data_IF_319759826345
#
_entry.id   IF_319759826345
#
_cell.length_a   1.000
_cell.length_b   1.000
_cell.length_c   1.000
_cell.angle_alpha   90.00
_cell.angle_beta   90.00
_cell.angle_gamma   90.00
#
_symmetry.space_group_name_H-M   'P 1'
#
loop_
_entity.id
_entity.type
_entity.pdbx_description
1 polymer ?
#
# COMPACT_ATOMS: atom_id res chain seq x y z
N UNK A 1 -9.51 2.54 -3.41
CA UNK A 1 -9.18 1.50 -5.01
C UNK A 1 -8.20 0.48 -3.89
N UNK A 2 -8.70 -0.51 -4.80
CA UNK A 2 -8.32 -2.26 -3.98
C UNK A 2 -7.06 -2.20 -4.72
N UNK A 3 -5.76 -2.65 -3.78
CA UNK A 3 -4.44 -2.79 -4.46
C UNK A 3 -4.91 -4.63 -4.01
N UNK A 4 -4.42 -5.47 -5.11
CA UNK A 4 -4.30 -6.58 -5.02
C UNK A 4 -3.06 -7.17 -4.56
N UNK A 5 -2.84 -7.02 -2.95
CA UNK A 5 -1.10 -7.55 -2.55
C UNK A 5 -0.97 -8.81 -2.76
N UNK A 6 -1.64 -9.70 -3.03
CA UNK A 6 -1.50 -11.15 -3.18
C UNK A 6 -0.78 -11.10 -4.55
N UNK A 7 -0.94 -10.72 -5.60
CA UNK A 7 -0.15 -10.24 -7.02
C UNK A 7 0.85 -9.29 -7.25
N UNK A 8 1.24 -8.56 -5.39
CA UNK A 8 1.86 -8.02 -6.18
C UNK A 8 3.45 -8.16 -5.75
N UNK A 9 4.42 -7.76 -6.98
CA UNK A 9 5.68 -7.95 -7.00
C UNK A 9 6.71 -6.81 -7.06
N UNK A 10 7.68 -6.77 -6.33
CA UNK A 10 9.25 -6.24 -6.80
C UNK A 10 10.33 -6.64 -6.86
N UNK A 11 10.94 -6.09 -7.83
CA UNK A 11 12.52 -6.51 -7.90
C UNK A 11 13.37 -5.61 -7.37
N UNK A 12 14.15 -5.54 -6.47
CA UNK A 12 14.89 -4.00 -5.68
C UNK A 12 16.47 -4.76 -6.41
N UNK A 13 17.39 -3.98 -6.91
CA UNK A 13 18.81 -4.53 -7.16
C UNK A 13 19.06 -2.92 -7.07
N UNK A 14 20.77 -3.57 -5.78
CA UNK A 14 21.36 -2.29 -6.04
C UNK A 14 23.28 -2.38 -6.24
N UNK A 15 23.75 -1.62 -6.53
CA UNK A 15 25.21 -1.66 -6.82
C UNK A 15 25.28 -2.35 -8.25
N UNK A 16 24.21 -2.64 -9.01
CA UNK A 16 24.21 -3.04 -10.17
C UNK A 16 24.82 -2.51 -11.31
N UNK A 17 25.72 -2.71 -12.00
CA UNK A 17 26.32 -2.01 -13.32
C UNK A 17 25.88 -3.32 -14.14
N UNK A 18 25.50 -2.13 -15.57
CA UNK A 18 24.97 -2.19 -16.88
C UNK A 18 26.37 -3.60 -17.37
N UNK A 19 26.23 -4.62 -17.57
CA UNK A 19 27.70 -4.79 -18.53
C UNK A 19 27.95 -4.60 -19.74
N UNK A 20 28.93 -4.24 -19.98
CA UNK A 20 29.44 -3.62 -21.33
C UNK A 20 29.88 -4.78 -22.47
N UNK A 21 29.34 -4.38 -23.49
CA UNK A 21 29.73 -5.42 -24.48
C UNK A 21 28.91 -6.62 -24.64
N UNK A 22 27.90 -6.68 -23.36
CA UNK A 22 27.29 -7.74 -23.65
C UNK A 22 25.26 -7.54 -23.57
N UNK A 23 24.60 -8.34 -24.08
CA UNK A 23 23.05 -8.55 -23.79
C UNK A 23 23.12 -8.44 -21.98
N UNK A 24 22.27 -6.92 -21.72
CA UNK A 24 21.83 -7.31 -20.22
C UNK A 24 20.66 -7.70 -20.05
N UNK A 25 21.17 -8.60 -18.89
CA UNK A 25 19.66 -9.78 -18.39
C UNK A 25 18.50 -8.86 -18.25
N UNK A 26 18.88 -7.46 -17.70
CA UNK A 26 17.19 -6.96 -17.31
C UNK A 26 16.83 -6.43 -18.76
N UNK A 27 17.29 -6.06 -19.71
CA UNK A 27 16.80 -6.08 -21.21
C UNK A 27 15.88 -6.90 -21.67
N UNK A 28 15.69 -7.86 -21.45
CA UNK A 28 14.94 -9.01 -21.72
C UNK A 28 13.79 -9.33 -20.65
N UNK A 29 14.08 -9.15 -19.05
CA UNK A 29 13.19 -8.94 -18.28
C UNK A 29 12.19 -8.06 -18.47
N UNK A 30 12.78 -6.62 -18.29
CA UNK A 30 11.97 -5.70 -19.00
C UNK A 30 11.04 -5.52 -20.46
N UNK A 31 11.39 -6.23 -21.61
CA UNK A 31 10.39 -6.82 -22.47
C UNK A 31 9.73 -7.54 -22.44
N UNK A 32 9.70 -8.70 -21.73
CA UNK A 32 9.17 -9.87 -21.29
C UNK A 32 7.66 -9.90 -20.27
N UNK A 33 8.37 -8.84 -18.76
CA UNK A 33 7.62 -8.85 -17.59
C UNK A 33 7.28 -7.32 -17.83
N UNK A 34 7.56 -6.51 -18.51
CA UNK A 34 6.66 -5.73 -19.08
C UNK A 34 6.90 -4.30 -17.53
N UNK A 35 7.81 -4.20 -16.74
CA UNK A 35 7.65 -3.75 -15.19
C UNK A 35 7.11 -2.62 -15.20
N UNK A 36 6.39 -1.81 -14.19
CA UNK A 36 6.77 -0.17 -13.99
C UNK A 36 8.27 -0.24 -13.31
N UNK A 37 9.21 0.68 -14.29
CA UNK A 37 10.81 1.34 -13.96
C UNK A 37 10.56 2.09 -12.95
N UNK A 38 10.91 2.18 -11.90
CA UNK A 38 11.66 3.09 -10.80
C UNK A 38 13.08 3.35 -10.60
N UNK A 39 13.55 3.89 -11.31
CA UNK A 39 15.03 3.63 -11.49
C UNK A 39 15.63 5.22 -10.72
N UNK A 40 16.55 4.55 -9.96
CA UNK A 40 17.43 6.37 -9.30
C UNK A 40 19.30 6.02 -9.78
N UNK A 41 19.93 6.75 -9.29
CA UNK A 41 21.08 6.48 -9.96
C UNK A 41 21.70 5.46 -8.96
N UNK A 42 21.47 4.82 -7.64
CA UNK A 42 22.31 3.70 -7.11
C UNK A 42 21.02 2.78 -6.65
N UNK A 43 19.87 2.88 -7.19
CA UNK A 43 18.49 1.12 -7.20
C UNK A 43 17.83 1.53 -8.33
N UNK A 44 17.68 0.40 -8.96
CA UNK A 44 16.86 -0.19 -9.65
C UNK A 44 15.58 -0.80 -8.97
N UNK A 45 14.32 -0.63 -9.30
CA UNK A 45 13.22 -0.98 -8.77
C UNK A 45 11.99 -1.30 -9.63
N UNK A 46 11.97 -2.55 -9.91
CA UNK A 46 11.04 -2.80 -11.53
C UNK A 46 9.44 -3.72 -10.31
N UNK A 47 8.66 -2.35 -10.61
CA UNK A 47 7.44 -3.28 -10.01
C UNK A 47 6.12 -4.47 -11.11
N UNK A 48 5.87 -4.84 -10.47
CA UNK A 48 5.08 -5.91 -11.30
C UNK A 48 4.22 -6.70 -10.84
N UNK A 49 3.18 -7.25 -11.25
CA UNK A 49 1.99 -8.36 -11.16
C UNK A 49 2.12 -9.75 -11.00
N UNK A 50 1.90 -11.03 -10.17
CA UNK A 50 1.86 -12.00 -10.99
C UNK A 50 1.38 -12.18 -12.21
N UNK A 51 0.31 -11.58 -12.06
CA UNK A 51 -0.15 -11.70 -14.17
C UNK A 51 0.78 -11.38 -15.32
N UNK A 52 2.23 -10.55 -14.92
CA UNK A 52 2.74 -10.21 -15.23
C UNK A 52 3.81 -11.26 -15.66
N UNK A 53 4.16 -11.57 -14.33
CA UNK A 53 4.91 -12.91 -14.19
C UNK A 53 4.59 -14.66 -14.35
N UNK A 54 3.27 -14.73 -14.38
CA UNK A 54 2.73 -16.42 -14.92
C UNK A 54 3.12 -16.76 -15.88
N UNK A 55 2.61 -16.20 -16.89
CA UNK A 55 3.30 -16.65 -18.22
C UNK A 55 4.74 -17.01 -18.64
N UNK A 56 5.25 -16.48 -17.83
CA UNK A 56 7.27 -15.96 -18.30
C UNK A 56 7.93 -16.59 -16.74
N UNK A 57 7.16 -17.27 -16.10
CA UNK A 57 7.82 -17.79 -14.74
C UNK A 57 9.11 -17.84 -15.02
N UNK A 58 10.09 -18.97 -16.02
CA UNK A 58 10.66 -19.40 -16.25
C UNK A 58 11.53 -18.10 -16.43
N UNK A 59 11.48 -17.42 -17.22
CA UNK A 59 12.04 -16.30 -17.89
C UNK A 59 12.08 -15.51 -16.92
N UNK A 60 11.92 -15.35 -15.79
CA UNK A 60 11.74 -14.54 -14.70
C UNK A 60 12.68 -15.14 -14.04
N UNK A 61 12.45 -16.95 -13.19
CA UNK A 61 13.78 -17.43 -12.46
C UNK A 61 14.91 -17.29 -13.30
N UNK A 62 14.82 -17.82 -14.59
CA UNK A 62 16.36 -17.16 -15.17
C UNK A 62 17.20 -16.03 -15.53
N UNK A 63 16.40 -14.83 -15.38
CA UNK A 63 16.83 -13.75 -14.63
C UNK A 63 17.27 -13.30 -13.96
N UNK A 64 16.57 -13.94 -12.59
CA UNK A 64 16.89 -13.90 -11.22
C UNK A 64 18.28 -14.66 -11.09
N UNK A 65 18.76 -15.74 -11.59
CA UNK A 65 19.39 -16.53 -11.61
C UNK A 65 20.44 -16.12 -12.21
N UNK A 66 20.76 -15.62 -13.16
CA UNK A 66 22.21 -14.31 -13.98
C UNK A 66 22.25 -13.54 -13.31
N UNK A 67 21.44 -12.97 -12.99
CA UNK A 67 21.75 -11.41 -11.40
C UNK A 67 22.36 -12.14 -10.88
N UNK A 68 22.51 -13.63 -9.95
CA UNK A 68 23.26 -13.68 -9.28
C UNK A 68 24.46 -14.45 -9.65
N UNK A 69 25.08 -14.59 -10.87
CA UNK A 69 26.04 -14.89 -11.18
C UNK A 69 27.02 -13.96 -11.37
N UNK A 70 28.39 -13.64 -10.35
CA UNK A 70 28.91 -13.01 -10.41
C UNK A 70 29.75 -13.25 -11.72
N UNK A 71 29.85 -11.83 -12.36
CA UNK A 71 30.45 -12.06 -13.97
C UNK A 71 32.34 -11.75 -13.19
N UNK A 72 33.12 -11.91 -14.25
CA UNK A 72 34.81 -11.76 -14.13
C UNK A 72 35.11 -10.50 -13.83
N UNK A 73 35.34 -10.00 -12.74
CA UNK A 73 35.33 -8.19 -12.43
C UNK A 73 34.10 -7.52 -11.81
N UNK A 74 32.98 -8.35 -12.12
CA UNK A 74 32.11 -7.16 -11.88
C UNK A 74 31.37 -7.57 -10.37
N UNK A 75 31.21 -6.35 -9.29
CA UNK A 75 30.51 -6.87 -7.90
C UNK A 75 28.77 -7.18 -8.52
N UNK A 76 28.85 -8.30 -7.15
CA UNK A 76 27.69 -8.82 -7.25
C UNK A 76 26.79 -7.86 -7.08
N UNK A 77 25.53 -8.17 -7.66
CA UNK A 77 24.44 -7.08 -7.23
C UNK A 77 23.57 -7.54 -5.83
N UNK A 78 23.30 -6.38 -5.37
CA UNK A 78 22.42 -7.26 -4.16
C UNK A 78 21.15 -6.98 -4.80
N UNK A 79 20.28 -7.98 -4.53
CA UNK A 79 18.67 -8.67 -5.06
C UNK A 79 18.17 -8.87 -4.22
N UNK A 80 16.58 -7.68 -4.22
CA UNK A 80 16.06 -8.71 -3.32
C UNK A 80 14.74 -8.46 -3.79
N UNK A 81 13.79 -10.02 -4.17
CA UNK A 81 12.50 -9.92 -4.57
C UNK A 81 11.32 -10.10 -3.37
N UNK A 82 10.70 -8.55 -3.43
CA UNK A 82 9.60 -9.07 -2.24
C UNK A 82 7.99 -8.89 -2.69
N UNK A 83 7.45 -9.42 -1.82
CA UNK A 83 6.20 -9.93 -2.79
C UNK A 83 4.87 -8.99 -1.46
N UNK A 84 4.09 -8.70 -2.37
CA UNK A 84 3.03 -8.13 -1.24
C UNK A 84 3.20 -7.18 -0.32
N UNK A 85 3.05 -7.19 1.06
CA UNK A 85 2.51 -6.51 1.72
C UNK A 85 3.97 -5.70 1.90
N UNK A 86 5.25 -6.90 2.17
CA UNK A 86 6.34 -6.50 2.22
C UNK A 86 7.10 -5.66 0.76
N UNK A 87 6.61 -5.46 -0.33
CA UNK A 87 6.74 -5.00 -1.13
C UNK A 87 6.35 -3.49 -1.35
N UNK A 88 5.23 -3.23 -0.68
CA UNK A 88 4.93 -2.31 -0.45
C UNK A 88 5.39 -1.40 0.49
N UNK A 89 5.40 -2.06 2.00
CA UNK A 89 5.73 -1.58 2.94
C UNK A 89 7.49 -0.89 2.40
N UNK A 90 7.80 -1.69 1.59
CA UNK A 90 9.54 -1.15 1.59
C UNK A 90 9.52 -0.10 -0.11
N UNK A 91 8.76 0.07 -0.77
CA UNK A 91 8.19 0.92 -1.65
C UNK A 91 8.11 3.08 -0.28
N UNK A 92 6.68 2.29 0.08
CA UNK A 92 6.51 3.23 0.95
C UNK A 92 7.67 3.65 2.01
N UNK A 93 8.52 3.19 2.53
CA UNK A 93 10.18 3.50 3.33
C UNK A 93 10.85 4.43 2.55
N UNK A 94 10.98 3.78 0.93
CA UNK A 94 12.12 4.33 0.32
C UNK A 94 11.23 5.48 -0.21
N UNK A 95 10.19 5.46 -0.98
CA UNK A 95 9.60 7.13 -1.21
C UNK A 95 9.72 7.98 0.21
N UNK A 96 9.46 7.89 1.11
CA UNK A 96 9.55 8.89 2.12
C UNK A 96 11.24 9.41 3.12
N UNK A 97 12.21 8.57 1.60
CA UNK A 97 13.37 8.66 2.16
C UNK A 97 14.17 8.25 3.27
N UNK A 98 13.74 6.71 3.41
CA UNK A 98 14.52 6.18 4.54
C UNK A 98 15.91 5.28 4.46
N UNK A 99 15.74 5.05 3.02
CA UNK A 99 16.72 4.61 2.01
C UNK A 99 18.03 5.62 1.69
N UNK A 100 17.76 6.95 2.12
CA UNK A 100 18.43 8.30 1.38
C UNK A 100 19.49 8.35 2.82
N UNK A 101 21.04 7.96 2.76
CA UNK A 101 22.05 8.52 3.29
C UNK A 101 22.73 9.40 4.10
N UNK A 102 22.53 10.28 2.39
CA UNK A 102 22.95 11.47 2.51
C UNK A 102 21.70 12.52 3.35
N UNK A 103 20.63 12.23 2.82
CA UNK A 103 19.80 12.98 3.62
C UNK A 103 18.16 12.57 3.80
N UNK A 104 18.24 11.16 5.06
CA UNK A 104 16.90 10.32 5.57
C UNK A 104 15.86 11.61 5.93
N UNK A 105 14.58 11.23 5.47
CA UNK A 105 13.96 11.64 5.42
C UNK A 105 13.56 12.75 5.11
N UNK A 106 14.44 13.69 4.35
CA UNK A 106 14.41 15.28 3.70
C UNK A 106 14.79 15.44 2.63
N UNK A 107 14.21 13.98 1.67
CA UNK A 107 14.44 14.23 -0.09
C UNK A 107 13.55 14.09 -0.35
N UNK A 108 12.60 15.13 -0.77
CA UNK A 108 11.36 15.41 -1.12
C UNK A 108 11.34 14.67 -3.01
N UNK A 109 12.09 15.05 -3.35
CA UNK A 109 12.60 14.87 -4.74
C UNK A 109 12.69 13.40 -5.25
N UNK A 110 12.30 12.34 -4.32
CA UNK A 110 12.22 11.06 -4.23
C UNK A 110 10.17 10.67 -4.76
N UNK A 111 9.55 11.74 -4.05
CA UNK A 111 8.26 11.25 -4.64
C UNK A 111 8.01 12.69 -5.13
N UNK A 112 8.60 13.18 -5.50
CA UNK A 112 8.67 13.85 -6.96
C UNK A 112 8.75 13.78 -8.10
N UNK A 113 9.92 12.61 -8.16
CA UNK A 113 10.38 11.58 -9.47
C UNK A 113 9.46 10.66 -9.33
N UNK A 114 8.83 9.71 -8.79
CA UNK A 114 7.73 9.16 -8.35
C UNK A 114 6.87 9.51 -9.18
N UNK A 115 6.34 10.50 -8.93
CA UNK A 115 5.05 11.33 -9.61
C UNK A 115 5.21 11.26 -11.05
N UNK A 116 6.73 11.80 -11.14
CA UNK A 116 6.61 12.17 -12.87
C UNK A 116 6.89 10.94 -13.89
N UNK A 117 7.02 9.67 -12.77
CA UNK A 117 7.18 7.96 -13.54
C UNK A 117 5.87 7.85 -13.74
N UNK A 118 4.87 7.77 -12.60
CA UNK A 118 3.51 7.36 -12.51
C UNK A 118 2.77 8.31 -13.64
N UNK A 119 3.00 9.45 -14.18
CA UNK A 119 2.47 10.32 -15.03
C UNK A 119 3.14 10.12 -16.17
N UNK A 120 4.49 9.68 -16.43
CA UNK A 120 4.47 9.49 -17.78
C UNK A 120 4.36 7.98 -18.36
N UNK A 121 3.67 6.95 -18.00
CA UNK A 121 2.77 5.60 -17.77
C UNK A 121 1.61 6.10 -18.38
N UNK A 122 1.01 6.94 -17.19
CA UNK A 122 -0.64 7.34 -17.33
C UNK A 122 -0.81 8.06 -18.74
N UNK A 123 -0.10 8.62 -19.15
CA UNK A 123 -0.33 9.64 -20.64
C UNK A 123 1.03 8.83 -21.56
N UNK A 124 0.64 7.49 -21.12
CA UNK A 124 1.98 7.12 -22.51
C UNK A 124 1.15 6.65 -23.80
N UNK A 125 1.72 7.26 -24.96
CA UNK A 125 1.01 6.08 -26.19
C UNK A 125 1.34 4.60 -26.62
N UNK A 126 2.35 4.41 -25.79
CA UNK A 126 2.99 3.39 -25.84
C UNK A 126 1.81 1.79 -25.32
N UNK A 127 1.46 0.68 -26.28
CA UNK A 127 0.62 -0.13 -26.01
C UNK A 127 1.07 -0.86 -24.56
N UNK A 128 2.23 -1.04 -24.52
CA UNK A 128 3.03 -1.89 -23.49
C UNK A 128 3.13 -0.95 -22.26
N UNK A 129 3.24 0.01 -21.98
CA UNK A 129 3.20 1.10 -20.64
C UNK A 129 1.50 1.48 -20.47
N UNK A 130 0.54 1.50 -21.70
CA UNK A 130 -0.85 1.62 -21.19
C UNK A 130 -1.02 0.07 -19.98
N UNK A 131 -0.52 -1.01 -21.05
CA UNK A 131 -0.91 -2.25 -20.02
C UNK A 131 -0.39 -2.14 -19.17
N UNK A 132 0.82 -2.09 -18.78
CA UNK A 132 1.84 -1.90 -17.59
C UNK A 132 0.82 -1.23 -16.40
N UNK A 133 0.39 -0.05 -16.73
CA UNK A 133 0.26 0.85 -15.97
C UNK A 133 -1.20 0.84 -15.95
N UNK A 134 -2.35 0.03 -16.11
CA UNK A 134 -3.59 -0.36 -16.29
C UNK A 134 -3.41 -1.96 -15.15
N UNK A 135 -3.00 -2.48 -15.01
CA UNK A 135 -2.39 -3.48 -14.19
C UNK A 135 -2.05 -2.79 -12.62
N UNK A 136 -1.03 -1.70 -12.56
CA UNK A 136 -0.30 -1.35 -11.25
C UNK A 136 -0.85 -0.15 -11.02
N UNK A 137 -1.76 0.33 -11.79
CA UNK A 137 -2.11 1.62 -11.57
C UNK A 137 -2.69 2.03 -9.85
N UNK A 138 -3.23 1.15 -9.70
CA UNK A 138 -3.95 1.10 -8.19
C UNK A 138 -3.02 1.24 -7.26
N UNK A 139 -1.89 0.56 -6.98
CA UNK A 139 -0.76 0.35 -6.48
C UNK A 139 0.20 1.82 -6.25
N UNK A 140 0.47 2.25 -7.73
CA UNK A 140 1.08 3.56 -7.84
C UNK A 140 0.11 4.56 -7.06
N UNK A 141 -1.04 4.91 -7.55
CA UNK A 141 -2.07 6.07 -7.18
C UNK A 141 -2.04 5.56 -5.56
N UNK A 142 -2.02 4.32 -4.56
CA UNK A 142 -1.83 4.62 -3.74
C UNK A 142 -0.62 4.92 -3.12
N UNK A 143 0.04 4.50 -3.68
CA UNK A 143 1.63 4.59 -3.00
C UNK A 143 1.91 6.03 -3.12
N UNK A 144 1.38 7.11 -4.00
CA UNK A 144 1.99 8.48 -4.28
C UNK A 144 0.81 8.99 -2.82
N UNK A 145 -0.17 8.87 -2.62
CA UNK A 145 -1.05 9.32 -1.76
C UNK A 145 -0.60 8.79 -0.03
N UNK A 146 -0.60 7.96 -0.28
CA UNK A 146 0.02 7.13 1.43
C UNK A 146 1.71 7.81 1.48
N UNK A 147 2.67 7.62 0.96
CA UNK A 147 3.71 8.27 0.91
C UNK A 147 3.71 9.95 0.98
N UNK A 148 2.96 10.68 0.49
CA UNK A 148 2.94 11.89 0.85
C UNK A 148 2.26 12.42 1.98
N UNK A 149 1.40 11.60 2.68
CA UNK A 149 1.01 12.14 3.94
C UNK A 149 2.11 11.21 4.91
N UNK A 150 2.69 10.22 4.83
CA UNK A 150 4.02 9.69 6.11
C UNK A 150 4.93 10.65 5.44
N UNK A 151 5.45 11.28 4.37
CA UNK A 151 6.36 12.48 4.36
C UNK A 151 6.22 13.65 5.21
N UNK A 152 4.61 14.37 5.29
CA UNK A 152 4.53 14.93 6.38
C UNK A 152 4.52 14.33 7.57
N UNK A 153 4.58 13.36 8.27
CA UNK A 153 4.71 12.60 9.44
C UNK A 153 6.26 12.72 9.94
N UNK A 154 7.12 12.71 8.76
CA UNK A 154 8.36 12.24 9.05
C UNK A 154 8.87 13.85 9.44
N UNK A 155 8.29 15.00 9.22
CA UNK A 155 8.91 16.22 9.76
C UNK A 155 8.31 16.55 10.66
N UNK A 156 7.58 15.89 11.62
CA UNK A 156 6.85 16.21 12.96
C UNK A 156 7.97 15.40 14.14
N UNK A 157 8.53 14.47 13.55
CA UNK A 157 8.97 13.52 14.19
C UNK A 157 10.65 13.84 14.97
N UNK A 158 11.05 14.37 15.74
CA UNK A 158 12.02 14.76 16.62
C UNK A 158 12.83 13.67 17.09
N UNK A 159 13.42 13.16 16.31
CA UNK A 159 14.48 12.19 17.25
C UNK A 159 15.81 11.62 16.48
N UNK A 160 16.17 10.65 17.18
CA UNK A 160 17.70 10.42 16.60
C UNK A 160 16.80 9.66 15.06
N UNK A 161 18.57 9.80 14.25
CA UNK A 161 17.77 9.20 12.88
C UNK A 161 17.40 7.68 12.71
N UNK A 162 18.29 6.88 13.95
CA UNK A 162 18.35 5.55 13.94
C UNK A 162 16.85 5.16 14.43
N UNK A 163 16.42 5.60 15.81
CA UNK A 163 15.53 5.46 16.15
C UNK A 163 13.99 5.86 15.20
N UNK A 164 14.19 7.02 14.12
CA UNK A 164 13.59 7.83 13.18
C UNK A 164 13.15 6.82 12.22
N UNK A 165 14.36 5.84 12.20
CA UNK A 165 13.98 5.04 10.79
C UNK A 165 13.55 3.94 11.48
N UNK A 166 13.98 3.30 12.67
CA UNK A 166 12.89 2.18 13.25
C UNK A 166 11.73 2.57 13.35
N UNK A 167 10.87 3.65 13.95
CA UNK A 167 9.51 3.88 14.10
C UNK A 167 8.40 3.95 12.75
N UNK A 168 9.26 4.91 11.54
CA UNK A 168 8.94 5.14 9.84
C UNK A 168 8.96 4.10 9.57
N UNK A 169 9.60 2.89 9.44
CA UNK A 169 9.76 1.63 9.17
C UNK A 169 8.71 0.96 9.68
N UNK A 170 7.96 0.87 10.91
CA UNK A 170 6.82 0.35 11.77
C UNK A 170 5.71 1.50 11.08
N UNK A 171 5.44 2.48 10.69
CA UNK A 171 4.74 2.95 10.33
C UNK A 171 4.38 2.81 8.89
N UNK A 172 5.50 2.16 8.35
CA UNK A 172 5.23 2.30 6.86
C UNK A 172 4.32 0.93 6.66
N UNK A 173 4.69 -0.23 7.86
CA UNK A 173 4.74 -1.49 8.12
C UNK A 173 2.92 -1.22 8.03
N UNK A 174 2.38 -0.51 9.06
CA UNK A 174 1.09 -0.31 9.97
C UNK A 174 0.28 0.28 8.64
N UNK A 175 0.62 0.68 7.81
CA UNK A 175 0.07 1.88 6.64
C UNK A 175 -0.34 0.83 5.43
N UNK A 176 1.18 -0.06 4.99
CA UNK A 176 0.77 -1.43 4.13
C UNK A 176 -0.35 -2.68 4.51
N UNK A 177 -0.54 -2.96 6.13
CA UNK A 177 -1.11 -3.92 6.52
C UNK A 177 -3.05 -3.08 6.56
N UNK A 178 -2.73 -1.86 7.02
CA UNK A 178 -4.22 -1.34 7.17
C UNK A 178 -5.06 -1.13 5.65
N UNK A 179 -3.73 -1.24 4.23
CA UNK A 179 -4.45 -0.88 2.99
C UNK A 179 -4.76 -2.14 2.49
N UNK A 180 -3.74 -3.59 3.39
CA UNK A 180 -4.18 -5.12 2.78
C UNK A 180 -5.46 -5.21 3.12
N UNK A 181 -5.63 -4.84 4.26
CA UNK A 181 -6.92 -5.27 5.31
C UNK A 181 -8.03 -4.59 4.70
N UNK A 182 -8.20 -3.62 3.71
CA UNK A 182 -9.36 -2.71 3.19
C UNK A 182 -9.99 -1.63 4.52
N UNK A 183 -8.97 -1.31 5.24
CA UNK A 183 -9.35 -0.03 6.23
C UNK A 183 -9.38 1.21 4.99
N UNK A 184 -9.26 1.25 4.10
CA UNK A 184 -8.93 2.45 3.12
C UNK A 184 -10.03 2.58 2.10
N UNK A 185 -10.64 2.03 2.15
CA UNK A 185 -12.13 1.56 1.06
C UNK A 185 -13.54 1.96 2.42
N UNK A 186 -12.90 2.22 3.40
CA UNK A 186 -14.19 2.25 4.50
C UNK A 186 -14.04 3.87 5.36
N UNK A 187 -12.50 3.79 5.12
CA UNK A 187 -12.51 5.10 6.14
C UNK A 187 -11.80 6.07 5.37
N UNK A 188 -12.64 7.14 4.84
CA UNK A 188 -11.08 7.78 3.57
C UNK A 188 -10.54 9.17 4.70
N UNK A 189 -10.64 9.05 5.45
CA UNK A 189 -9.73 10.22 6.37
C UNK A 189 -8.84 9.55 7.49
N UNK A 190 -8.63 8.28 7.39
CA UNK A 190 -7.20 7.80 8.15
C UNK A 190 -6.09 8.77 8.76
N UNK A 191 -5.92 9.35 9.71
CA UNK A 191 -4.79 10.20 10.51
C UNK A 191 -3.52 9.78 10.14
N UNK A 192 -3.00 9.66 9.12
CA UNK A 192 -1.22 8.92 9.46
C UNK A 192 -0.53 9.11 10.47
N UNK A 193 -0.45 9.85 11.52
CA UNK A 193 -0.29 9.79 12.74
C UNK A 193 -0.04 8.53 13.54
N UNK A 194 -1.36 8.06 13.54
CA UNK A 194 -1.79 7.21 14.53
C UNK A 194 -0.60 5.65 14.07
N UNK A 195 -0.62 5.80 13.07
CA UNK A 195 0.58 4.46 12.40
C UNK A 195 2.06 4.60 13.35
N UNK A 196 2.20 5.66 13.35
CA UNK A 196 3.53 5.65 14.79
C UNK A 196 3.49 4.38 15.90
N UNK A 197 2.35 4.27 16.18
CA UNK A 197 1.89 3.17 17.63
C UNK A 197 0.55 2.94 17.30
N UNK A 198 0.87 1.45 17.30
CA UNK A 198 0.17 0.07 17.09
C UNK A 198 -1.33 0.52 17.52
N UNK A 199 -1.31 0.95 18.70
CA UNK A 199 -2.44 0.58 19.56
C UNK A 199 -3.24 1.66 19.43
N UNK A 200 -2.59 3.22 19.09
CA UNK A 200 -3.62 4.13 18.72
C UNK A 200 -3.83 3.75 17.37
N UNK A 201 -2.91 3.21 16.55
CA UNK A 201 -3.80 3.00 15.31
C UNK A 201 -4.71 2.10 15.36
N UNK A 202 -4.75 1.25 15.87
CA UNK A 202 -5.66 0.32 16.08
C UNK A 202 -7.34 0.85 17.05
N UNK A 203 -7.05 1.74 18.21
CA UNK A 203 -8.15 2.64 18.33
C UNK A 203 -8.82 3.59 17.06
N UNK A 204 -7.75 3.78 17.03
CA UNK A 204 -8.07 5.08 15.80
C UNK A 204 -9.02 4.60 14.22
N UNK A 205 -8.53 3.53 14.02
CA UNK A 205 -9.57 2.65 12.90
C UNK A 205 -10.75 1.75 13.36
N UNK A 206 -10.38 1.82 14.38
CA UNK A 206 -11.72 1.14 15.26
C UNK A 206 -13.24 2.19 15.45
N UNK A 207 -12.57 3.63 15.62
CA UNK A 207 -13.51 4.73 15.89
C UNK A 207 -13.98 5.18 14.53
N UNK A 208 -13.35 5.37 13.58
CA UNK A 208 -13.37 5.46 12.23
C UNK A 208 -14.43 4.19 11.90
N UNK A 209 -14.15 3.13 11.93
CA UNK A 209 -14.97 2.19 11.45
C UNK A 209 -16.63 2.09 12.28
N UNK A 210 -17.12 2.19 13.48
CA UNK A 210 -18.23 2.79 14.24
C UNK A 210 -18.70 3.59 13.70
N UNK A 211 -18.21 4.94 13.67
CA UNK A 211 -18.89 6.08 12.85
C UNK A 211 -19.18 5.76 11.59
N UNK A 212 -18.69 5.44 10.70
CA UNK A 212 -18.87 4.71 9.59
C UNK A 212 -19.94 3.65 9.70
N UNK A 213 -20.21 2.97 10.42
CA UNK A 213 -20.84 1.83 10.72
C UNK A 213 -22.14 2.44 11.07
N UNK A 214 -22.31 3.60 12.03
CA UNK A 214 -23.31 4.21 12.49
C UNK A 214 -24.27 5.04 11.48
N UNK A 215 -23.47 5.78 10.62
CA UNK A 215 -23.62 6.46 9.14
C UNK A 215 -24.45 5.87 8.39
N UNK A 216 -23.70 4.13 7.97
CA UNK A 216 -24.26 3.44 7.44
C UNK A 216 -25.96 3.07 7.84
N UNK A 217 -26.25 2.53 8.78
CA UNK A 217 -26.89 1.93 9.37
C UNK A 217 -28.24 3.36 9.48
N UNK A 218 -27.73 4.22 9.67
CA UNK A 218 -28.93 5.22 9.76
C UNK A 218 -28.97 5.76 8.34
N UNK A 219 -28.53 5.05 7.42
CA UNK A 219 -28.83 5.45 5.82
C UNK A 219 -29.44 4.49 5.50
N UNK A 220 -29.13 3.20 5.80
CA UNK A 220 -30.11 1.80 5.75
C UNK A 220 -31.79 2.01 6.26
N UNK A 221 -31.98 2.57 7.64
CA UNK A 221 -33.05 2.65 8.08
C UNK A 221 -33.49 3.95 6.99
N UNK A 222 -33.28 5.11 6.56
CA UNK A 222 -34.25 5.60 5.71
C UNK A 222 -34.92 5.01 4.56
N UNK A 223 -34.17 3.64 4.11
CA UNK A 223 -34.46 3.43 3.22
C UNK A 223 -36.07 2.57 3.19
N UNK A 224 -37.26 3.09 3.30
CA UNK A 224 -38.57 2.94 3.36
C UNK A 224 -39.23 1.32 3.19
N UNK A 225 -39.66 0.81 4.13
CA UNK A 225 -39.85 -0.29 3.59
C UNK A 225 -41.60 -0.03 2.52
N UNK A 226 -42.26 0.82 2.87
CA UNK A 226 -43.30 1.53 2.48
C UNK A 226 -43.78 1.84 1.32
N UNK A 227 -42.47 2.34 0.53
CA UNK A 227 -42.13 2.92 -0.37
C UNK A 227 -42.05 2.26 -1.62
N UNK A 228 -41.98 0.64 -1.40
CA UNK A 228 -41.63 -0.68 -2.22
C UNK A 228 -42.35 -0.91 -3.29
N UNK A 229 -43.53 0.44 -3.89
CA UNK A 229 -43.99 0.21 -5.08
C UNK A 229 -43.43 0.47 -6.52
N UNK A 230 -41.53 1.39 -5.99
CA UNK A 230 -40.82 1.30 -7.12
C UNK A 230 -39.98 0.64 -6.84
N UNK A 231 -40.00 -0.75 -6.64
CA UNK A 231 -39.09 -1.85 -6.01
C UNK A 231 -38.12 -2.64 -7.66
N UNK A 232 -36.98 -1.94 -7.85
CA UNK A 232 -36.12 -2.32 -8.39
C UNK A 232 -34.92 -1.57 -8.31
N UNK A 233 -35.04 -0.33 -7.79
CA UNK A 233 -34.00 0.94 -8.00
C UNK A 233 -33.34 0.87 -6.43
N UNK A 234 -33.92 0.48 -5.80
CA UNK A 234 -33.78 0.55 -4.20
C UNK A 234 -33.66 -1.11 -4.01
N UNK A 235 -33.53 -2.28 -4.46
CA UNK A 235 -32.84 -3.13 -3.79
C UNK A 235 -31.14 -3.62 -3.80
N UNK A 236 -30.64 -2.72 -4.65
CA UNK A 236 -29.56 -2.87 -5.29
C UNK A 236 -29.01 -2.13 -3.93
N UNK A 237 -29.35 -0.91 -3.68
CA UNK A 237 -28.73 0.19 -2.98
C UNK A 237 -29.00 -0.42 -0.81
N UNK A 238 -30.31 -1.03 -0.72
CA UNK A 238 -30.34 -1.90 0.21
C UNK A 238 -29.19 -2.82 0.54
N UNK A 239 -29.46 -3.87 -0.19
CA UNK A 239 -28.11 -4.36 -0.59
C UNK A 239 -26.53 -4.45 -0.53
N UNK A 240 -26.10 -3.00 -0.78
CA UNK A 240 -25.23 -2.67 -0.90
C UNK A 240 -24.63 -2.06 0.28
N UNK A 241 -25.51 -1.12 1.38
CA UNK A 241 -25.33 -1.30 2.37
C UNK A 241 -25.07 -2.34 3.68
N UNK A 242 -25.82 -2.95 3.06
CA UNK A 242 -25.47 -4.55 4.01
C UNK A 242 -24.52 -4.86 4.20
N UNK A 243 -23.93 -5.29 2.80
CA UNK A 243 -22.49 -5.47 2.30
C UNK A 243 -21.50 -4.98 3.28
N UNK A 244 -21.59 -3.48 3.25
CA UNK A 244 -20.89 -2.40 3.59
C UNK A 244 -20.90 -2.68 5.20
N UNK A 245 -21.85 -2.66 5.82
CA UNK A 245 -21.96 -3.44 7.58
C UNK A 245 -21.53 -4.48 7.63
N UNK A 246 -21.80 -5.54 6.60
CA UNK A 246 -20.95 -6.76 6.85
C UNK A 246 -19.10 -6.68 6.95
N UNK A 247 -18.93 -5.98 5.91
CA UNK A 247 -17.43 -5.34 5.41
C UNK A 247 -17.01 -4.83 7.01
N UNK A 248 -18.00 -3.91 7.63
CA UNK A 248 -17.48 -3.28 8.72
C UNK A 248 -16.97 -3.87 10.15
N UNK A 249 -18.03 -5.38 9.97
CA UNK A 249 -17.97 -5.77 11.43
C UNK A 249 -16.94 -6.94 11.25
N UNK A 250 -16.81 -6.99 10.05
CA UNK A 250 -15.40 -7.83 10.34
C UNK A 250 -14.01 -7.27 10.45
N UNK A 251 -13.79 -6.29 9.67
CA UNK A 251 -12.65 -5.45 10.30
C UNK A 251 -12.63 -5.01 11.49
N UNK A 252 -13.84 -4.81 12.50
CA UNK A 252 -13.96 -4.17 13.72
C UNK A 252 -13.41 -5.85 14.51
N UNK A 253 -14.23 -6.82 14.03
CA UNK A 253 -13.42 -8.42 14.56
C UNK A 253 -12.43 -8.33 14.79
N UNK A 254 -11.39 -7.89 13.69
CA UNK A 254 -9.90 -8.19 13.53
C UNK A 254 -9.32 -7.11 14.27
N UNK A 255 -9.46 -6.14 14.59
CA UNK A 255 -9.04 -4.92 15.35
C UNK A 255 -9.56 -5.46 17.12
N UNK A 256 -10.68 -5.93 17.54
CA UNK A 256 -10.83 -6.48 18.95
C UNK A 256 -9.98 -7.53 19.23
N UNK A 257 -9.57 -8.60 18.05
CA UNK A 257 -8.88 -9.92 17.86
C UNK A 257 -7.07 -9.19 18.49
N UNK A 258 -6.97 -8.13 17.83
CA UNK A 258 -5.77 -7.80 18.13
C UNK A 258 -5.53 -6.62 19.52
N UNK A 259 -6.43 -6.01 20.12
CA UNK A 259 -6.49 -4.90 20.89
C UNK A 259 -8.12 -5.13 21.56
N UNK A 260 -7.74 -6.24 22.66
CA UNK A 260 -9.21 -6.73 23.35
C UNK A 260 -10.02 -5.90 23.81
N UNK A 261 -9.16 -5.22 24.97
CA UNK A 261 -9.75 -3.73 25.32
C UNK A 261 -10.71 -2.72 24.44
N UNK A 262 -11.12 -2.82 23.12
CA UNK A 262 -11.78 -1.87 22.48
C UNK A 262 -13.11 -2.59 23.19
N UNK A 263 -13.59 -3.90 23.62
CA UNK A 263 -14.80 -4.31 23.69
C UNK A 263 -15.46 -3.53 25.02
N UNK A 264 -14.40 -3.58 26.34
CA UNK A 264 -14.89 -2.84 27.22
C UNK A 264 -15.42 -1.39 27.44
N UNK A 265 -15.39 -0.51 26.12
CA UNK A 265 -15.46 0.68 26.13
C UNK A 265 -17.08 1.21 25.59
N UNK A 266 -17.71 0.36 25.11
CA UNK A 266 -18.71 0.32 24.66
C UNK A 266 -19.57 -0.06 26.04
N UNK A 267 -19.71 -1.09 26.88
CA UNK A 267 -20.08 -1.18 27.94
C UNK A 267 -20.62 -0.22 28.77
N UNK A 268 -19.45 0.44 28.99
CA UNK A 268 -19.46 1.67 30.29
C UNK A 268 -20.47 2.97 30.08
N UNK A 269 -20.65 2.71 28.51
CA UNK A 269 -20.87 3.96 27.69
C UNK A 269 -22.94 3.87 28.72
N UNK A 270 -22.80 2.49 28.74
CA UNK A 270 -24.70 2.41 28.75
C UNK A 270 -25.02 2.37 30.30
N UNK A 271 -24.22 2.35 31.30
CA UNK A 271 -24.11 2.48 32.47
C UNK A 271 -24.62 4.06 33.13
N UNK A 272 -25.08 4.18 32.86
CA UNK A 272 -25.18 6.04 33.26
C UNK A 272 -26.61 6.59 33.38
N UNK A 273 -27.32 5.84 33.62
CA UNK A 273 -28.49 6.57 34.79
C UNK A 273 -29.07 5.47 35.93
N UNK A 274 -28.81 5.59 37.04
CA UNK A 274 -29.20 5.63 37.86
C UNK A 274 -28.97 6.81 39.08
N UNK A 275 -29.86 7.35 38.73
CA UNK A 275 -31.08 8.33 39.98
C UNK A 275 -31.08 7.42 40.93
N UNK A 276 -30.82 7.96 42.31
CA UNK A 276 -31.24 7.42 43.44
C UNK A 276 -31.88 9.24 44.10
#
# INVERSE_FOLDING_TARGET
MLIDFSSLRLLHLTEYLKPKGEQCPLDQFRKTINPIEISTCMRHLYLFTTQQVEPHGEHYNQTLLKLKQPRLHEKLPQIDALEGIEAYQFLLFWVIGGLNKKKPFNDERILGDLRKICRSYEVSPSSSKRETWKQNQATMQALLVDAKYLLRETKQIELAIEEKKKNLNKACYHCAWAREQGFFEITPSIDYSCFLDEKRMITHLYERLEASRKKTKAELDKIDPDKTSICFIFSESASHLQSKITQIEKLQTLLVQKEPSLTVAQDESNIGTITI
#
